data_IF_550191475069
#
_entry.id   IF_550191475069
#
_cell.length_a   1.000
_cell.length_b   1.000
_cell.length_c   1.000
_cell.angle_alpha   90.00
_cell.angle_beta   90.00
_cell.angle_gamma   90.00
#
_symmetry.space_group_name_H-M   'P 1'
#
loop_
_entity.id
_entity.type
_entity.pdbx_description
1 polymer ?
#
# COMPACT_ATOMS: atom_id res chain seq x y z
N UNK A 1 -11.31 2.57 5.53
CA UNK A 1 -11.15 2.99 3.71
C UNK A 1 -9.85 3.51 3.53
N UNK A 2 -9.07 3.36 2.86
CA UNK A 2 -7.76 4.21 2.76
C UNK A 2 -7.92 4.52 1.41
N UNK A 3 -8.20 5.82 0.54
CA UNK A 3 -8.00 6.48 -0.48
C UNK A 3 -6.80 7.12 -1.17
N UNK A 4 -6.38 6.95 -1.99
CA UNK A 4 -5.07 7.80 -2.35
C UNK A 4 -5.63 8.53 -3.99
N UNK A 5 -5.07 9.49 -3.90
CA UNK A 5 -5.79 10.53 -5.18
C UNK A 5 -4.29 11.13 -5.72
N UNK A 6 -4.38 10.93 -7.00
CA UNK A 6 -3.37 11.85 -7.63
C UNK A 6 -3.53 13.36 -7.89
N UNK A 7 -2.23 13.63 -7.14
CA UNK A 7 -2.57 15.72 -7.42
C UNK A 7 -0.78 15.85 -7.42
N UNK A 8 -1.06 15.98 -9.12
CA UNK A 8 0.36 16.27 -9.60
C UNK A 8 0.58 15.19 -10.03
N UNK A 9 2.34 14.74 -9.59
CA UNK A 9 2.80 13.95 -9.44
C UNK A 9 2.99 12.66 -8.01
N UNK A 10 2.36 13.42 -7.22
CA UNK A 10 2.31 13.12 -5.96
C UNK A 10 0.72 11.71 -5.53
N UNK A 11 0.82 11.37 -5.11
CA UNK A 11 -0.97 10.66 -4.04
C UNK A 11 -1.18 11.49 -3.07
N UNK A 12 -1.90 11.92 -2.84
CA UNK A 12 -2.42 12.28 -1.45
C UNK A 12 -3.24 11.41 -0.85
N UNK A 13 -3.13 11.10 0.49
CA UNK A 13 -3.61 9.89 1.11
C UNK A 13 -5.30 10.50 2.11
N UNK A 14 -5.76 9.45 1.96
CA UNK A 14 -7.43 10.01 2.54
C UNK A 14 -7.92 9.20 3.15
N UNK A 15 -8.33 9.20 4.31
CA UNK A 15 -9.44 7.83 5.54
C UNK A 15 -10.93 8.01 5.45
N UNK A 16 -11.42 7.12 5.14
CA UNK A 16 -13.07 7.18 5.02
C UNK A 16 -13.10 6.10 6.63
N UNK A 17 -13.97 6.70 7.60
CA UNK A 17 -13.74 5.79 8.78
C UNK A 17 -15.03 5.27 8.75
N UNK A 18 -15.30 4.17 8.64
CA UNK A 18 -16.31 3.27 8.69
C UNK A 18 -17.55 3.11 9.50
N UNK A 19 -16.96 3.72 10.78
CA UNK A 19 -17.52 4.23 11.73
C UNK A 19 -18.48 5.74 12.10
N UNK A 20 -18.65 6.19 11.12
CA UNK A 20 -18.43 7.95 10.81
C UNK A 20 -19.93 7.93 10.15
N UNK A 21 -20.74 8.22 10.67
CA UNK A 21 -21.95 8.78 9.83
C UNK A 21 -22.31 9.41 8.19
N UNK A 22 -21.35 9.99 8.18
CA UNK A 22 -21.21 11.09 6.76
C UNK A 22 -20.20 10.26 5.92
N UNK A 23 -19.54 8.97 6.07
CA UNK A 23 -18.30 8.10 5.42
C UNK A 23 -18.27 9.09 4.34
N UNK A 24 -17.71 9.95 4.67
CA UNK A 24 -16.74 11.34 3.81
C UNK A 24 -15.28 10.86 3.85
N UNK A 25 -14.50 11.34 3.22
CA UNK A 25 -13.74 10.77 3.15
C UNK A 25 -12.70 12.13 3.44
N UNK A 26 -12.13 12.02 4.27
CA UNK A 26 -11.13 13.29 5.56
C UNK A 26 -9.37 12.87 5.25
N UNK A 27 -8.59 13.78 4.91
CA UNK A 27 -7.18 14.13 4.85
C UNK A 27 -6.63 12.82 5.69
N UNK A 28 -5.62 12.12 5.50
CA UNK A 28 -4.42 12.24 6.24
C UNK A 28 -3.68 12.89 6.56
N UNK A 29 -3.37 14.24 7.90
CA UNK A 29 -2.29 15.05 8.12
C UNK A 29 -1.64 14.53 8.41
N UNK A 30 -0.29 14.93 8.64
CA UNK A 30 0.85 14.59 9.37
C UNK A 30 1.60 16.14 10.18
N UNK A 31 1.74 15.69 11.58
CA UNK A 31 2.12 16.34 12.29
C UNK A 31 3.60 16.78 12.24
N UNK A 32 3.50 18.21 12.29
CA UNK A 32 4.86 18.71 12.15
C UNK A 32 5.55 18.97 13.04
N UNK A 33 7.29 18.89 12.90
CA UNK A 33 7.71 19.28 14.25
C UNK A 33 7.62 20.03 15.59
N UNK A 34 6.75 21.39 15.36
CA UNK A 34 5.97 22.06 15.92
C UNK A 34 5.20 22.15 16.55
N UNK A 35 4.50 20.69 16.10
CA UNK A 35 2.91 20.18 16.32
C UNK A 35 1.75 20.51 15.69
N UNK A 36 2.07 21.13 14.98
CA UNK A 36 1.05 21.27 14.37
C UNK A 36 0.26 20.63 13.13
N UNK A 37 -1.03 20.65 13.01
CA UNK A 37 -1.59 19.84 11.56
C UNK A 37 -1.24 20.42 10.59
N UNK A 38 -0.53 20.98 9.25
CA UNK A 38 -0.37 21.63 8.20
C UNK A 38 -0.60 20.81 6.65
N UNK A 39 0.05 19.71 6.96
CA UNK A 39 -0.20 19.16 5.59
C UNK A 39 -0.97 17.61 5.41
N UNK A 40 -1.43 17.24 4.38
CA UNK A 40 -2.09 16.29 3.59
C UNK A 40 -0.60 15.46 3.73
N UNK A 41 -0.91 13.97 3.94
CA UNK A 41 0.10 13.27 3.60
C UNK A 41 0.03 12.83 2.12
N UNK A 42 1.37 13.28 1.28
CA UNK A 42 1.81 12.37 0.08
C UNK A 42 3.30 11.83 0.20
N UNK A 43 2.71 10.67 -1.13
CA UNK A 43 4.00 10.01 -2.04
C UNK A 43 3.71 9.77 -2.45
N UNK A 44 5.22 9.27 -3.36
CA UNK A 44 5.16 9.29 -5.26
C UNK A 44 5.32 8.25 -5.13
N UNK A 45 5.35 7.20 -4.71
CA UNK A 45 5.07 5.52 -5.23
C UNK A 45 4.18 5.15 -3.82
N UNK A 46 3.22 4.16 -4.58
CA UNK A 46 2.32 3.42 -3.76
C UNK A 46 2.53 1.58 -3.99
N UNK A 47 3.25 1.07 -3.03
CA UNK A 47 3.21 -0.91 -3.46
C UNK A 47 2.35 -1.33 -2.29
N UNK A 48 1.30 -1.95 -2.85
CA UNK A 48 0.43 -2.89 -2.52
C UNK A 48 0.96 -4.25 -2.62
N UNK A 49 1.16 -5.02 -1.57
CA UNK A 49 1.53 -6.34 -1.59
C UNK A 49 0.07 -6.97 -0.83
N UNK A 50 -0.13 -8.17 -1.70
CA UNK A 50 -1.20 -8.82 -1.15
C UNK A 50 -1.15 -10.40 -0.27
N UNK A 51 -1.35 -10.95 0.49
CA UNK A 51 -1.17 -12.08 1.03
C UNK A 51 -1.87 -12.87 1.80
N UNK A 52 -2.06 -14.05 2.15
CA UNK A 52 -2.64 -15.17 2.52
C UNK A 52 -2.74 -14.48 3.93
N UNK A 53 -4.33 -14.87 4.65
CA UNK A 53 -4.51 -14.40 6.31
C UNK A 53 -3.71 -15.81 6.65
N UNK A 54 -3.13 -15.73 7.55
CA UNK A 54 -2.67 -16.74 9.31
C UNK A 54 -3.14 -16.25 10.45
N UNK A 55 -3.14 -17.31 11.08
CA UNK A 55 -3.65 -17.37 12.67
C UNK A 55 -2.15 -17.32 13.45
N UNK A 56 -1.41 -16.12 14.12
CA UNK A 56 -0.08 -16.02 14.58
C UNK A 56 -0.31 -17.04 15.61
N UNK A 57 0.66 -18.17 16.05
CA UNK A 57 0.34 -18.90 17.15
C UNK A 57 1.00 -18.27 18.45
N UNK A 58 1.53 -16.87 18.25
CA UNK A 58 1.93 -16.58 19.38
C UNK A 58 0.75 -15.92 20.33
N UNK A 59 0.08 -15.25 19.09
CA UNK A 59 -0.73 -14.08 19.62
C UNK A 59 -2.28 -14.27 19.32
N UNK A 60 -2.65 -15.52 18.77
CA UNK A 60 -3.74 -15.65 18.23
C UNK A 60 -4.59 -14.44 17.28
N UNK A 61 -4.03 -13.70 16.67
CA UNK A 61 -4.28 -12.46 15.52
C UNK A 61 -3.86 -12.74 14.29
N UNK A 62 -4.83 -12.29 13.56
CA UNK A 62 -4.73 -12.64 12.10
C UNK A 62 -3.40 -11.72 11.86
N UNK A 63 -2.84 -12.40 10.79
CA UNK A 63 -1.33 -11.41 9.90
C UNK A 63 -1.83 -11.98 8.68
N UNK A 64 -0.76 -11.34 7.79
CA UNK A 64 -1.12 -11.47 6.11
C UNK A 64 1.11 -12.32 6.14
N UNK A 65 0.39 -13.07 6.26
CA UNK A 65 2.13 -13.77 5.54
C UNK A 65 2.79 -13.26 4.53
N UNK A 66 4.13 -12.78 4.64
CA UNK A 66 4.69 -12.14 4.34
C UNK A 66 6.23 -12.84 3.65
N UNK A 67 5.70 -13.78 3.34
CA UNK A 67 7.06 -15.14 2.69
C UNK A 67 6.07 -15.97 1.65
N UNK A 68 6.86 -15.76 0.69
CA UNK A 68 6.44 -16.61 -0.02
C UNK A 68 5.89 -16.20 -1.42
N UNK A 69 4.72 -15.86 -1.90
CA UNK A 69 4.58 -15.03 -3.65
C UNK A 69 3.10 -14.70 -3.14
N UNK A 70 2.65 -13.77 -4.02
CA UNK A 70 1.42 -12.53 -3.59
C UNK A 70 0.88 -12.07 -5.10
N UNK A 71 0.22 -10.98 -4.95
CA UNK A 71 -0.03 -10.30 -5.58
C UNK A 71 0.73 -9.04 -5.93
N UNK A 72 1.33 -7.66 -6.33
CA UNK A 72 1.67 -6.84 -5.94
C UNK A 72 1.27 -5.62 -6.95
N UNK A 73 1.13 -4.80 -6.68
CA UNK A 73 0.46 -3.43 -6.76
C UNK A 73 1.39 -2.25 -7.02
N UNK A 74 2.24 -1.56 -8.34
CA UNK A 74 2.88 -0.48 -7.97
C UNK A 74 2.23 0.35 -8.94
N UNK A 75 2.04 1.62 -7.57
CA UNK A 75 1.68 3.05 -9.08
C UNK A 75 2.41 4.12 -8.48
N UNK A 76 2.72 4.53 -9.50
CA UNK A 76 3.56 5.70 -9.65
C UNK A 76 3.62 6.74 -10.47
N UNK A 77 3.22 7.89 -10.48
CA UNK A 77 2.74 8.98 -11.21
C UNK A 77 1.17 8.47 -11.38
N UNK A 78 0.82 8.64 -13.07
CA UNK A 78 -0.35 8.36 -13.77
C UNK A 78 -0.24 7.43 -14.64
N UNK A 79 0.21 5.76 -13.75
CA UNK A 79 0.42 4.75 -14.09
C UNK A 79 0.91 3.84 -12.94
N UNK A 80 0.04 2.37 -13.31
CA UNK A 80 0.13 1.05 -12.51
C UNK A 80 0.67 -0.07 -13.20
N UNK A 81 1.98 -0.79 -12.52
CA UNK A 81 1.90 -2.17 -12.71
C UNK A 81 1.33 -3.17 -11.94
N UNK A 82 0.75 -4.29 -12.44
CA UNK A 82 0.24 -5.34 -11.54
C UNK A 82 1.07 -6.18 -11.89
N UNK A 83 1.32 -6.87 -10.59
CA UNK A 83 2.46 -7.95 -10.84
C UNK A 83 2.32 -9.21 -9.81
N UNK A 84 3.78 -9.84 -9.17
CA UNK A 84 3.73 -10.66 -8.50
C UNK A 84 4.72 -10.08 -7.35
N UNK A 85 4.68 -10.28 -6.15
CA UNK A 85 5.81 -9.97 -5.31
C UNK A 85 6.40 -11.31 -4.73
N UNK A 86 7.60 -12.52 -4.68
CA UNK A 86 8.59 -13.01 -3.97
C UNK A 86 9.19 -12.95 -2.59
N UNK A 87 9.35 -13.57 -1.78
CA UNK A 87 10.56 -13.01 -0.72
C UNK A 87 10.38 -14.74 -0.02
N UNK A 88 11.83 -15.19 -0.41
CA UNK A 88 11.95 -16.96 0.10
C UNK A 88 11.93 -16.90 1.61
N UNK A 89 12.45 -15.53 2.28
CA UNK A 89 12.97 -15.35 3.67
C UNK A 89 12.50 -14.41 4.37
N UNK A 90 12.48 -14.47 5.87
CA UNK A 90 11.88 -13.12 6.42
C UNK A 90 13.08 -12.00 6.45
N UNK A 91 14.55 -12.72 6.16
CA UNK A 91 15.52 -11.97 6.24
C UNK A 91 15.93 -10.96 4.44
N UNK A 92 15.27 -11.54 3.65
CA UNK A 92 15.20 -11.64 2.55
C UNK A 92 14.40 -9.99 1.77
N UNK A 93 14.95 -9.52 0.69
CA UNK A 93 14.21 -8.45 0.07
C UNK A 93 12.96 -8.52 -0.83
N UNK A 94 11.90 -8.27 -0.90
CA UNK A 94 10.61 -8.41 -1.79
C UNK A 94 11.47 -8.45 -3.37
N UNK A 95 10.73 -9.40 -3.82
CA UNK A 95 11.03 -9.16 -5.09
C UNK A 95 9.88 -9.15 -6.09
N UNK A 96 9.77 -7.80 -6.91
CA UNK A 96 8.62 -7.76 -7.57
C UNK A 96 9.22 -7.64 -9.39
N UNK A 97 7.81 -8.78 -9.53
CA UNK A 97 7.51 -9.43 -10.92
C UNK A 97 6.72 -8.91 -11.53
N UNK A 98 6.68 -8.27 -13.14
CA UNK A 98 5.27 -7.93 -13.76
C UNK A 98 4.72 -9.13 -14.30
N UNK A 99 4.01 -9.43 -15.49
CA UNK A 99 3.10 -10.40 -15.77
C UNK A 99 4.49 -10.96 -16.89
N UNK A 100 4.90 -10.12 -17.87
CA UNK A 100 6.12 -10.84 -18.72
C UNK A 100 7.22 -11.21 -17.75
N UNK A 101 7.45 -11.40 -16.31
CA UNK A 101 8.16 -12.19 -15.48
C UNK A 101 9.77 -11.36 -15.36
N UNK A 102 9.66 -10.22 -15.99
CA UNK A 102 11.25 -9.00 -15.59
C UNK A 102 10.36 -8.23 -14.31
N UNK A 103 11.73 -8.00 -13.63
CA UNK A 103 11.90 -7.29 -12.34
C UNK A 103 11.02 -5.61 -12.76
N UNK A 104 10.29 -5.87 -11.40
CA UNK A 104 9.86 -4.18 -11.31
C UNK A 104 10.54 -3.12 -10.80
N UNK A 105 11.31 -2.31 -11.44
CA UNK A 105 12.11 -1.27 -10.99
C UNK A 105 11.45 -0.14 -10.33
N UNK A 106 11.23 -0.02 -9.15
CA UNK A 106 10.35 0.92 -8.24
C UNK A 106 11.46 1.96 -8.48
N UNK A 107 11.10 3.33 -9.14
CA UNK A 107 12.19 4.43 -8.85
C UNK A 107 12.45 5.35 -7.70
N UNK A 108 13.35 5.69 -7.14
CA UNK A 108 14.08 5.95 -6.19
C UNK A 108 12.97 7.14 -5.47
N UNK A 109 12.26 7.10 -4.84
CA UNK A 109 11.30 7.96 -4.31
C UNK A 109 10.41 7.85 -3.00
N UNK A 110 9.82 8.34 -2.47
CA UNK A 110 8.82 8.51 -1.06
C UNK A 110 8.11 7.32 -1.63
N UNK A 111 7.65 6.46 -0.90
CA UNK A 111 7.23 4.85 -0.73
C UNK A 111 6.13 4.75 0.32
N UNK A 112 4.90 4.31 -0.21
CA UNK A 112 4.34 4.19 1.35
C UNK A 112 3.74 2.74 0.81
N UNK A 113 4.20 1.52 1.34
CA UNK A 113 3.63 0.25 1.18
C UNK A 113 2.54 -0.28 2.24
N UNK A 114 1.77 -0.38 1.36
CA UNK A 114 0.15 -1.50 2.36
C UNK A 114 0.60 -3.23 1.85
N UNK A 115 0.42 -3.61 3.16
CA UNK A 115 0.86 -5.05 3.27
C UNK A 115 -1.17 -5.76 3.14
N UNK A 116 -2.00 -6.06 2.47
CA UNK A 116 -3.18 -6.41 2.86
C UNK A 116 -3.81 -7.99 2.57
N UNK A 117 -4.59 -8.98 3.29
CA UNK A 117 -4.95 -9.95 2.77
C UNK A 117 -5.36 -9.94 1.63
N UNK A 118 -5.31 -11.21 0.65
CA UNK A 118 -5.97 -11.63 -0.49
C UNK A 118 -7.27 -11.50 -0.87
N UNK A 119 -8.21 -10.93 0.30
CA UNK A 119 -9.57 -10.84 0.41
C UNK A 119 -9.95 -9.22 0.38
N UNK A 120 -8.61 -8.52 0.75
CA UNK A 120 -8.78 -7.11 0.53
C UNK A 120 -9.34 -6.68 -0.90
N UNK A 121 -10.22 -5.48 -1.03
CA UNK A 121 -10.71 -5.28 -2.41
C UNK A 121 -9.61 -3.90 -2.52
N UNK A 122 -9.07 -4.27 -3.87
CA UNK A 122 -8.79 -2.57 -4.74
C UNK A 122 -9.38 -2.41 -5.41
N UNK A 123 -9.57 -1.17 -5.52
CA UNK A 123 -10.04 -0.37 -6.82
C UNK A 123 -9.52 0.75 -7.60
N UNK A 124 -9.48 0.62 -8.50
CA UNK A 124 -8.56 1.56 -9.29
C UNK A 124 -9.58 2.34 -10.17
N UNK A 125 -9.87 3.39 -9.60
CA UNK A 125 -10.37 4.64 -10.15
C UNK A 125 -9.71 5.83 -11.73
N UNK A 126 -10.13 5.46 -12.96
CA UNK A 126 -9.54 6.08 -14.20
C UNK A 126 -10.04 7.67 -14.25
#
# INVERSE_FOLDING_TARGET
>A
TVIWKLDGEKYSRFIIDKYSENKEAVAHNFITQDGNYTDILQTETIVVLQGPLYKDPATTLPSVLTVGVGNAYVFNNDSYIVGTWRRGDINEPFVLTDSNGNDIQVPPSTQWVHILPNEGEILIDN
#
